data_IF_141687526160
#
_entry.id   IF_141687526160
#
_cell.length_a   1.000
_cell.length_b   1.000
_cell.length_c   1.000
_cell.angle_alpha   90.00
_cell.angle_beta   90.00
_cell.angle_gamma   90.00
#
_symmetry.space_group_name_H-M   'P 1'
#
loop_
_entity.id
_entity.type
_entity.pdbx_description
1 polymer ?
#
# COMPACT_ATOMS: atom_id res chain seq x y z
N UNK A 1 56.93 -33.58 -65.46
CA UNK A 1 57.34 -33.89 -64.44
C UNK A 1 57.83 -32.03 -63.41
N UNK A 2 57.06 -31.48 -63.16
CA UNK A 2 57.11 -30.24 -62.57
C UNK A 2 56.85 -30.24 -61.01
N UNK A 3 58.69 -29.71 -60.56
CA UNK A 3 58.89 -30.30 -59.13
C UNK A 3 58.13 -28.98 -58.49
N UNK A 4 57.27 -29.45 -57.58
CA UNK A 4 56.65 -28.19 -56.62
C UNK A 4 57.34 -27.65 -56.00
N UNK A 5 57.31 -26.25 -56.07
CA UNK A 5 58.37 -25.19 -55.41
C UNK A 5 57.33 -25.49 -53.65
N UNK A 6 58.31 -26.14 -52.74
CA UNK A 6 57.82 -25.87 -51.47
C UNK A 6 58.16 -24.43 -51.27
N UNK A 7 57.08 -23.81 -50.95
CA UNK A 7 56.52 -22.53 -50.32
C UNK A 7 57.32 -22.51 -48.55
N UNK A 8 57.96 -21.56 -48.46
CA UNK A 8 58.96 -21.68 -47.44
C UNK A 8 57.71 -20.97 -46.45
N UNK A 9 57.69 -22.38 -45.28
CA UNK A 9 56.53 -21.71 -44.20
C UNK A 9 57.21 -20.96 -43.68
N UNK A 10 56.31 -20.05 -43.56
CA UNK A 10 56.68 -18.61 -43.10
C UNK A 10 56.94 -18.77 -41.30
N UNK A 11 57.73 -18.02 -40.55
CA UNK A 11 57.75 -18.04 -39.45
C UNK A 11 56.58 -17.57 -38.26
N UNK A 12 56.45 -18.81 -37.36
CA UNK A 12 55.16 -18.66 -36.48
C UNK A 12 55.55 -17.45 -35.52
N UNK A 13 55.26 -16.27 -35.72
CA UNK A 13 55.35 -14.84 -34.72
C UNK A 13 55.03 -15.59 -33.38
N UNK A 14 55.88 -15.54 -32.75
CA UNK A 14 55.54 -16.25 -31.52
C UNK A 14 55.04 -15.30 -30.10
N UNK A 15 55.56 -13.99 -30.38
CA UNK A 15 55.28 -12.93 -29.44
C UNK A 15 53.74 -12.35 -29.87
N UNK A 16 53.15 -12.61 -31.13
CA UNK A 16 51.90 -12.33 -31.60
C UNK A 16 50.95 -13.66 -30.38
N UNK A 17 51.49 -14.61 -30.63
CA UNK A 17 50.74 -15.95 -30.25
C UNK A 17 50.89 -16.02 -28.41
N UNK A 18 51.84 -15.25 -28.32
CA UNK A 18 51.82 -15.07 -26.38
C UNK A 18 50.79 -13.71 -26.29
N UNK A 19 50.53 -13.05 -26.81
CA UNK A 19 49.67 -11.89 -26.80
C UNK A 19 48.22 -12.54 -26.88
N UNK A 20 47.96 -13.22 -27.97
CA UNK A 20 46.28 -13.58 -28.19
C UNK A 20 46.23 -14.68 -26.62
N UNK A 21 47.12 -15.48 -26.65
CA UNK A 21 46.93 -16.29 -25.31
C UNK A 21 46.70 -15.60 -23.98
N UNK A 22 47.50 -14.38 -23.76
CA UNK A 22 47.17 -13.72 -22.71
C UNK A 22 46.41 -12.77 -22.47
N UNK A 23 45.65 -12.37 -23.63
CA UNK A 23 44.22 -11.71 -24.53
C UNK A 23 42.98 -12.64 -23.67
N UNK A 24 43.47 -13.95 -24.29
CA UNK A 24 42.36 -14.99 -23.97
C UNK A 24 41.60 -15.91 -22.90
N UNK A 25 43.16 -15.92 -21.79
CA UNK A 25 43.28 -15.91 -20.56
C UNK A 25 42.67 -14.87 -19.90
N UNK A 26 42.49 -13.85 -20.17
CA UNK A 26 42.51 -12.37 -19.18
C UNK A 26 40.53 -12.10 -19.96
N UNK A 27 40.06 -12.56 -20.98
CA UNK A 27 38.64 -12.46 -21.05
C UNK A 27 38.02 -13.60 -20.27
N UNK A 28 38.99 -14.76 -20.41
CA UNK A 28 37.81 -15.70 -19.63
C UNK A 28 38.01 -15.50 -18.70
N UNK A 29 38.84 -15.10 -17.88
CA UNK A 29 39.22 -14.46 -16.05
C UNK A 29 38.00 -13.85 -16.00
N UNK A 30 37.74 -12.49 -16.97
CA UNK A 30 36.93 -11.51 -16.59
C UNK A 30 35.17 -12.12 -16.78
N UNK A 31 35.15 -12.87 -17.65
CA UNK A 31 33.81 -13.60 -18.24
C UNK A 31 33.68 -14.56 -17.10
N UNK A 32 34.51 -15.31 -16.59
CA UNK A 32 34.17 -16.05 -15.52
C UNK A 32 33.59 -15.14 -13.83
N UNK A 33 34.66 -14.15 -13.42
CA UNK A 33 34.31 -13.34 -12.50
C UNK A 33 32.55 -12.66 -12.85
N UNK A 34 32.62 -12.23 -13.95
CA UNK A 34 31.30 -11.79 -14.17
C UNK A 34 29.87 -12.60 -13.87
N UNK A 35 30.38 -14.13 -14.40
CA UNK A 35 29.57 -15.23 -14.34
C UNK A 35 28.65 -15.25 -12.45
N UNK A 36 30.10 -15.24 -12.06
CA UNK A 36 30.31 -15.18 -10.83
C UNK A 36 29.18 -13.85 -9.83
N UNK A 37 29.43 -12.79 -10.33
CA UNK A 37 28.89 -11.32 -9.85
C UNK A 37 27.15 -11.76 -10.21
N UNK A 38 26.88 -12.05 -11.53
CA UNK A 38 25.53 -11.95 -11.64
C UNK A 38 24.60 -13.03 -10.93
N UNK A 39 25.47 -14.47 -10.47
CA UNK A 39 24.93 -15.32 -9.50
C UNK A 39 24.91 -15.16 -8.41
N UNK A 40 25.86 -14.59 -8.02
CA UNK A 40 25.66 -13.72 -6.54
C UNK A 40 24.26 -12.76 -6.25
N UNK A 41 24.38 -11.46 -7.49
CA UNK A 41 23.02 -10.83 -7.57
C UNK A 41 22.02 -11.45 -7.76
N UNK A 42 21.63 -12.53 -8.58
CA UNK A 42 20.24 -13.68 -8.35
C UNK A 42 19.88 -14.08 -6.95
N UNK A 43 21.52 -14.55 -6.32
CA UNK A 43 21.23 -15.24 -5.01
C UNK A 43 20.46 -13.49 -3.91
N UNK A 44 21.46 -12.81 -3.73
CA UNK A 44 21.19 -12.09 -2.75
C UNK A 44 19.89 -11.07 -3.29
N UNK A 45 19.58 -11.12 -4.28
CA UNK A 45 18.10 -10.64 -4.59
C UNK A 45 17.12 -11.12 -4.25
N UNK A 46 17.06 -12.94 -4.56
CA UNK A 46 16.01 -13.87 -4.08
C UNK A 46 16.54 -14.07 -2.23
N UNK A 47 16.90 -13.46 -1.55
CA UNK A 47 17.28 -14.26 -0.02
C UNK A 47 16.95 -12.73 0.36
N UNK A 48 16.97 -10.90 -0.16
CA UNK A 48 16.47 -9.59 -0.06
C UNK A 48 14.86 -10.24 -0.25
N UNK A 49 14.38 -10.94 -1.46
CA UNK A 49 13.04 -11.02 -1.66
C UNK A 49 12.20 -11.87 -0.66
N UNK A 50 12.94 -12.93 -0.19
CA UNK A 50 12.06 -13.96 0.46
C UNK A 50 11.86 -14.11 2.06
N UNK A 51 13.23 -13.04 2.51
CA UNK A 51 13.77 -12.80 3.63
C UNK A 51 12.97 -11.36 4.03
N UNK A 52 12.07 -10.94 3.43
CA UNK A 52 11.41 -9.81 3.86
C UNK A 52 10.30 -9.69 4.80
N UNK A 53 10.45 -8.95 6.26
CA UNK A 53 9.66 -9.28 7.19
C UNK A 53 8.06 -9.21 6.54
N UNK A 54 7.36 -10.11 7.39
CA UNK A 54 5.74 -10.08 7.45
C UNK A 54 5.60 -8.65 7.49
N UNK A 55 4.80 -7.81 6.96
CA UNK A 55 3.97 -6.96 6.96
C UNK A 55 2.82 -6.53 8.49
N UNK A 56 3.49 -6.06 9.33
CA UNK A 56 2.31 -6.14 10.43
C UNK A 56 0.93 -5.36 10.79
N UNK A 57 0.54 -5.59 10.99
CA UNK A 57 -1.21 -4.51 11.27
C UNK A 57 -0.82 -3.12 11.88
N UNK A 58 -1.22 -1.78 11.04
CA UNK A 58 -0.73 -0.96 12.54
C UNK A 58 -1.58 -0.38 13.65
N UNK A 59 -1.86 -1.38 13.28
CA UNK A 59 -3.34 -1.29 14.70
C UNK A 59 -2.79 -2.10 15.87
N UNK A 60 -2.83 -3.66 15.50
CA UNK A 60 -2.42 -4.44 16.38
C UNK A 60 -1.20 -4.77 16.56
N UNK A 61 0.15 -4.89 15.50
CA UNK A 61 1.29 -5.04 15.06
C UNK A 61 1.09 -6.52 14.84
N UNK A 62 0.10 -7.53 14.39
CA UNK A 62 -0.37 -8.78 14.01
C UNK A 62 -0.23 -8.85 12.65
N UNK A 63 0.44 -10.02 12.09
CA UNK A 63 0.81 -10.26 10.96
C UNK A 63 -0.85 -10.34 9.61
N UNK A 64 -0.10 -9.47 8.55
CA UNK A 64 -0.99 -9.23 7.88
C UNK A 64 -1.20 -10.27 6.57
N UNK A 65 -2.37 -10.96 5.95
CA UNK A 65 -2.72 -11.51 5.22
C UNK A 65 -3.23 -10.94 3.66
N UNK A 66 -2.50 -11.58 2.39
CA UNK A 66 -2.93 -10.82 1.29
C UNK A 66 -4.49 -11.18 1.07
N UNK A 67 -5.10 -9.99 0.12
CA UNK A 67 -6.70 -10.32 0.40
C UNK A 67 -7.03 -11.53 -1.02
N UNK A 68 -5.86 -12.07 -1.66
CA UNK A 68 -6.06 -13.35 -2.34
C UNK A 68 -6.01 -14.57 -1.43
N UNK A 69 -5.74 -14.08 -0.60
CA UNK A 69 -5.72 -15.63 0.74
C UNK A 69 -7.43 -15.39 0.90
N UNK A 70 -7.99 -15.23 1.12
CA UNK A 70 -9.70 -14.96 1.16
C UNK A 70 -10.27 -16.29 0.79
N UNK A 71 -11.28 -16.72 1.12
CA UNK A 71 -12.37 -17.35 0.60
C UNK A 71 -13.43 -16.81 -0.12
N UNK A 72 -13.35 -17.05 -1.63
CA UNK A 72 -14.11 -16.72 -2.58
C UNK A 72 -15.43 -16.10 -2.00
N UNK A 73 -16.13 -17.13 -1.09
CA UNK A 73 -17.23 -16.87 -1.11
C UNK A 73 -17.06 -15.22 -0.21
N UNK A 74 -16.32 -15.06 0.58
CA UNK A 74 -16.24 -13.93 1.76
C UNK A 74 -15.79 -12.69 0.41
N UNK A 75 -15.07 -12.68 -0.67
CA UNK A 75 -14.54 -11.48 -1.83
C UNK A 75 -15.88 -11.23 -2.01
N UNK A 76 -16.98 -12.79 -2.58
CA UNK A 76 -18.42 -11.96 -3.53
C UNK A 76 -19.10 -11.52 -2.36
N UNK A 77 -19.17 -11.49 -0.94
CA UNK A 77 -20.17 -10.83 -0.10
C UNK A 77 -19.54 -9.35 0.06
N UNK A 78 -17.93 -9.24 -0.13
CA UNK A 78 -17.24 -7.76 0.26
C UNK A 78 -17.79 -7.36 -1.06
N UNK A 79 -17.58 -7.65 -1.67
CA UNK A 79 -18.21 -6.84 -3.43
C UNK A 79 -19.19 -6.37 -3.51
N UNK A 80 -20.21 -7.56 -3.49
CA UNK A 80 -21.96 -7.39 -3.26
C UNK A 80 -21.98 -5.84 -2.40
N UNK A 81 -21.39 -6.23 -1.00
CA UNK A 81 -21.70 -5.04 -0.40
C UNK A 81 -21.43 -3.89 -1.03
N UNK A 82 -19.80 -3.78 -1.04
CA UNK A 82 -19.33 -2.43 -1.78
C UNK A 82 -20.55 -1.64 -3.11
N UNK A 83 -20.52 -2.43 -3.93
CA UNK A 83 -21.60 -2.03 -4.99
C UNK A 83 -22.94 -2.06 -5.05
N UNK A 84 -23.50 -2.71 -3.39
CA UNK A 84 -24.94 -2.14 -2.84
C UNK A 84 -24.61 -0.41 -2.34
N UNK A 85 -23.73 0.05 -2.09
CA UNK A 85 -23.67 1.51 -1.57
C UNK A 85 -23.64 1.97 -2.40
N UNK A 86 -23.38 2.02 -3.83
CA UNK A 86 -23.25 2.75 -4.76
C UNK A 86 -22.25 4.62 -4.55
N UNK A 87 -21.49 4.27 -3.97
CA UNK A 87 -20.46 5.75 -3.72
C UNK A 87 -19.67 5.84 -4.31
N UNK A 88 -19.02 6.55 -5.28
CA UNK A 88 -18.06 7.03 -5.82
C UNK A 88 -16.80 7.08 -4.64
N UNK A 89 -16.71 7.58 -3.82
CA UNK A 89 -15.86 7.88 -2.54
C UNK A 89 -15.74 6.30 -1.58
N UNK A 90 -16.58 5.14 -1.99
CA UNK A 90 -16.27 3.74 -1.62
C UNK A 90 -16.51 2.60 -3.24
N UNK A 91 -15.08 3.33 -3.64
CA UNK A 91 -15.09 2.42 -5.38
C UNK A 91 -14.74 1.03 -4.96
N UNK A 92 -15.69 -0.24 -5.45
CA UNK A 92 -14.96 -1.33 -5.69
C UNK A 92 -13.61 -1.93 -5.20
N UNK A 93 -13.15 -2.85 -4.56
CA UNK A 93 -12.37 -3.25 -3.65
C UNK A 93 -10.99 -4.41 -4.92
N UNK A 94 -10.68 -4.00 -5.26
CA UNK A 94 -9.14 -4.81 -5.74
C UNK A 94 -8.53 -5.77 -4.36
N UNK A 95 -9.21 -6.93 -4.55
CA UNK A 95 -8.83 -8.15 -3.79
C UNK A 95 -7.35 -8.00 -3.73
N UNK A 96 -6.99 -8.13 -4.97
CA UNK A 96 -5.47 -8.37 -4.90
C UNK A 96 -4.98 -7.60 -4.66
N UNK A 97 -4.80 -6.21 -4.85
CA UNK A 97 -4.35 -5.23 -4.10
C UNK A 97 -4.39 -5.16 -2.81
N UNK A 98 -5.27 -5.68 -2.18
CA UNK A 98 -5.67 -5.35 -0.61
C UNK A 98 -4.95 -6.54 0.21
N UNK A 99 -4.75 -6.11 1.24
CA UNK A 99 -3.99 -6.74 2.55
C UNK A 99 -5.19 -7.01 3.70
N UNK A 100 -5.51 -8.17 4.26
CA UNK A 100 -6.57 -8.38 5.33
C UNK A 100 -5.50 -8.63 6.69
N UNK A 101 -5.64 -7.76 7.95
CA UNK A 101 -5.40 -8.14 9.37
C UNK A 101 -6.15 -9.45 9.58
N UNK A 102 -5.23 -10.66 10.05
CA UNK A 102 -6.26 -11.51 10.91
C UNK A 102 -6.74 -11.53 11.75
N UNK A 103 -6.29 -10.92 12.72
CA UNK A 103 -7.07 -10.43 14.31
C UNK A 103 -8.61 -9.76 13.85
N UNK A 104 -8.05 -8.28 13.10
CA UNK A 104 -9.84 -7.45 13.48
C UNK A 104 -10.10 -7.62 12.28
N UNK A 105 -9.68 -8.90 11.03
CA UNK A 105 -10.69 -8.96 9.52
C UNK A 105 -10.93 -7.78 8.59
N UNK A 106 -9.72 -6.35 9.48
CA UNK A 106 -10.14 -5.26 8.53
C UNK A 106 -9.32 -4.89 7.31
N UNK A 107 -9.78 -4.63 6.01
CA UNK A 107 -9.51 -5.19 4.77
C UNK A 107 -8.81 -3.54 4.17
N UNK A 108 -7.50 -3.78 4.26
CA UNK A 108 -6.40 -2.34 3.75
C UNK A 108 -6.55 -2.06 2.36
N UNK A 109 -7.50 -1.29 1.27
CA UNK A 109 -7.04 -1.21 0.42
C UNK A 109 -5.32 -1.05 -0.44
N UNK A 110 -5.21 -1.26 -1.58
CA UNK A 110 -3.78 -0.56 -2.14
C UNK A 110 -2.36 -1.05 -1.05
N UNK A 111 -2.62 -2.10 -0.57
CA UNK A 111 -1.46 -2.12 0.55
C UNK A 111 -0.73 -3.18 -0.51
N UNK A 112 -0.70 -4.30 -1.39
CA UNK A 112 -0.08 -4.96 -1.65
C UNK A 112 0.58 -4.08 -2.81
N UNK A 113 2.20 -4.29 -3.16
CA UNK A 113 2.38 -4.00 -4.34
C UNK A 113 2.62 -4.56 -5.58
N UNK A 114 3.29 -4.31 -6.69
CA UNK A 114 3.58 -5.29 -7.56
C UNK A 114 4.42 -6.30 -7.57
N UNK A 115 5.35 -6.46 -6.36
CA UNK A 115 6.28 -7.32 -5.76
C UNK A 115 5.50 -8.77 -5.13
N UNK A 116 4.02 -8.28 -4.74
CA UNK A 116 3.37 -9.13 -3.60
C UNK A 116 3.76 -8.75 -2.57
N UNK A 117 4.29 -7.63 -1.99
CA UNK A 117 4.38 -7.37 -0.41
C UNK A 117 3.60 -6.48 -0.14
N UNK A 118 3.08 -6.58 1.15
CA UNK A 118 2.43 -5.86 1.90
C UNK A 118 2.96 -4.59 1.84
N UNK A 119 2.67 -3.41 2.44
CA UNK A 119 3.30 -2.56 2.94
C UNK A 119 1.85 -1.87 3.35
N UNK A 120 1.64 -1.61 4.58
CA UNK A 120 1.18 -0.47 5.27
C UNK A 120 1.04 0.02 6.35
N UNK A 121 1.13 1.19 6.16
CA UNK A 121 1.26 2.25 7.29
C UNK A 121 0.05 3.16 7.34
N UNK A 122 0.38 4.07 8.32
CA UNK A 122 -1.01 4.94 8.77
C UNK A 122 -1.09 6.11 7.72
N UNK A 123 -0.72 6.49 7.00
CA UNK A 123 -0.79 6.78 5.83
C UNK A 123 -1.96 6.31 4.66
N UNK A 124 -2.49 4.80 4.78
CA UNK A 124 -3.64 4.72 4.49
C UNK A 124 -5.03 5.52 4.61
N UNK A 125 -5.05 6.49 5.84
CA UNK A 125 -6.41 6.95 5.77
C UNK A 125 -5.94 8.21 4.58
N UNK A 126 -5.19 8.84 4.53
CA UNK A 126 -4.71 10.06 3.54
C UNK A 126 -4.82 9.63 1.99
N UNK A 127 -4.23 7.91 1.72
CA UNK A 127 -4.97 7.54 0.83
C UNK A 127 -6.23 6.92 0.62
N UNK A 128 -6.70 7.02 1.18
CA UNK A 128 -8.28 6.56 1.11
C UNK A 128 -8.85 7.86 1.14
N UNK A 129 -8.71 8.57 1.42
CA UNK A 129 -9.58 9.92 1.66
C UNK A 129 -8.61 11.18 2.05
N UNK A 130 -8.48 12.11 1.48
CA UNK A 130 -7.29 13.48 1.75
C UNK A 130 -8.60 14.13 3.04
N UNK A 131 -7.51 14.04 4.00
CA UNK A 131 -8.41 15.08 5.30
C UNK A 131 -7.02 14.96 6.30
N UNK A 132 -7.88 15.98 7.55
CA UNK A 132 -7.60 15.79 8.86
C UNK A 132 -8.24 15.01 9.85
N UNK A 133 -7.41 13.67 10.10
CA UNK A 133 -8.46 12.81 10.98
C UNK A 133 -7.94 13.06 11.74
N UNK A 134 -9.31 13.21 12.62
CA UNK A 134 -9.11 12.82 14.13
C UNK A 134 -10.24 11.88 14.92
N UNK A 135 -10.14 11.08 16.23
CA UNK A 135 -10.71 10.13 16.69
C UNK A 135 -12.18 10.72 16.88
N UNK A 136 -13.16 9.95 16.43
CA UNK A 136 -14.49 10.33 16.93
C UNK A 136 -14.46 10.35 18.69
N UNK A 137 -13.82 10.07 19.69
CA UNK A 137 -14.43 9.66 20.54
C UNK A 137 -13.39 11.29 21.27
N UNK A 138 -12.08 11.97 20.92
CA UNK A 138 -12.00 13.16 20.95
C UNK A 138 -12.64 14.41 20.71
N UNK A 139 -13.76 13.91 20.11
CA UNK A 139 -14.75 15.05 19.56
C UNK A 139 -15.81 15.94 20.89
N UNK A 140 -15.72 16.96 21.00
CA UNK A 140 -16.79 17.41 22.16
C UNK A 140 -18.03 16.95 22.19
N UNK A 141 -19.33 16.77 22.98
CA UNK A 141 -21.11 17.22 22.82
C UNK A 141 -21.41 17.79 21.38
N UNK A 142 -20.97 19.00 21.27
CA UNK A 142 -21.54 19.56 20.61
C UNK A 142 -21.02 19.47 18.76
N UNK A 143 -19.23 18.93 18.64
CA UNK A 143 -18.91 18.86 17.69
C UNK A 143 -19.67 17.45 17.11
N UNK A 144 -19.82 16.38 18.17
CA UNK A 144 -20.76 15.25 17.50
C UNK A 144 -22.02 15.57 16.90
N UNK A 145 -22.78 16.23 18.10
CA UNK A 145 -23.85 16.92 17.50
C UNK A 145 -24.24 17.39 16.37
N UNK A 146 -23.10 18.55 15.85
CA UNK A 146 -23.38 18.77 14.84
C UNK A 146 -22.83 17.95 13.86
N UNK A 147 -21.88 16.80 13.64
CA UNK A 147 -21.59 15.85 13.15
C UNK A 147 -22.79 15.23 12.68
N UNK A 148 -23.69 14.55 13.50
CA UNK A 148 -24.98 13.89 13.60
C UNK A 148 -26.20 14.65 12.78
N UNK A 149 -25.98 16.12 12.89
CA UNK A 149 -27.13 16.89 11.98
C UNK A 149 -26.81 16.87 10.56
N UNK A 150 -25.34 16.72 10.12
CA UNK A 150 -25.38 16.61 9.19
C UNK A 150 -24.88 15.70 8.35
N UNK A 151 -25.06 13.93 8.83
CA UNK A 151 -25.13 13.13 8.29
C UNK A 151 -26.66 12.13 8.23
N UNK A 152 -26.94 11.48 7.46
CA UNK A 152 -28.19 11.02 7.60
C UNK A 152 -28.54 9.65 8.44
N UNK A 153 -27.75 9.06 8.78
CA UNK A 153 -27.40 8.38 9.80
C UNK A 153 -25.81 8.12 10.36
N UNK A 154 -25.62 7.13 11.28
CA UNK A 154 -24.22 6.74 11.63
C UNK A 154 -24.53 5.39 11.73
N UNK A 155 -24.94 4.42 11.51
CA UNK A 155 -25.55 2.98 11.81
C UNK A 155 -23.95 2.60 11.31
N UNK A 156 -23.71 1.33 11.85
CA UNK A 156 -22.57 0.23 11.82
C UNK A 156 -20.90 1.09 11.78
N UNK A 157 -21.23 2.20 12.39
CA UNK A 157 -19.62 3.04 12.91
C UNK A 157 -19.50 2.72 14.33
N UNK A 158 -18.50 2.66 14.54
CA UNK A 158 -18.41 2.87 16.40
C UNK A 158 -17.95 4.13 16.80
N UNK A 159 -19.35 4.35 17.14
CA UNK A 159 -19.64 5.71 18.22
C UNK A 159 -19.56 5.70 19.64
N UNK A 160 -19.55 4.42 19.95
CA UNK A 160 -20.23 3.95 21.21
C UNK A 160 -18.26 4.04 22.45
N UNK A 161 -17.82 3.39 21.74
CA UNK A 161 -16.79 3.19 22.52
C UNK A 161 -15.57 3.35 21.53
N UNK A 162 -14.79 5.13 21.61
CA UNK A 162 -14.32 5.55 20.84
C UNK A 162 -13.19 6.61 21.51
N UNK A 163 -12.06 6.22 21.60
CA UNK A 163 -10.86 6.80 22.04
C UNK A 163 -11.10 8.00 22.28
N UNK A 164 -10.99 8.59 23.52
CA UNK A 164 -10.20 10.27 23.89
C UNK A 164 -9.06 11.32 22.72
N UNK A 165 -8.08 10.22 22.45
CA UNK A 165 -6.91 10.69 22.19
C UNK A 165 -7.49 10.93 20.34
N UNK A 166 -6.80 12.57 19.89
CA UNK A 166 -7.24 12.61 18.69
C UNK A 166 -6.56 12.45 17.39
N UNK A 167 -5.43 11.65 17.77
CA UNK A 167 -4.05 11.12 17.29
C UNK A 167 -4.58 9.54 16.82
N UNK A 168 -5.42 9.28 15.34
CA UNK A 168 -5.36 7.89 15.13
C UNK A 168 -4.24 7.22 15.35
N UNK A 169 -3.22 7.17 15.10
CA UNK A 169 -1.87 6.64 15.55
C UNK A 169 -1.59 6.39 17.21
N UNK A 170 -2.35 7.25 18.06
CA UNK A 170 -1.84 7.14 19.19
C UNK A 170 -2.87 6.54 20.30
N UNK A 171 -4.04 5.65 19.51
CA UNK A 171 -4.92 5.29 19.86
C UNK A 171 -4.54 4.09 20.82
N UNK A 172 -4.93 4.01 21.66
CA UNK A 172 -4.92 2.19 22.79
C UNK A 172 -5.37 1.19 21.94
N UNK A 173 -4.56 0.16 22.28
CA UNK A 173 -4.85 -0.90 21.35
C UNK A 173 -6.12 -1.74 21.84
N UNK A 174 -6.85 -1.45 23.05
CA UNK A 174 -8.26 -1.88 23.01
C UNK A 174 -9.35 -1.15 21.91
N UNK A 175 -9.38 -0.09 22.06
CA UNK A 175 -10.55 0.96 20.61
C UNK A 175 -10.03 0.33 19.65
N UNK A 176 -8.16 0.37 19.17
CA UNK A 176 -7.77 -0.21 18.01
C UNK A 176 -8.10 -1.72 17.41
N UNK A 177 -8.75 -2.59 18.39
CA UNK A 177 -9.34 -3.45 18.35
C UNK A 177 -10.64 -4.06 18.36
N UNK A 178 -11.15 -3.16 18.80
CA UNK A 178 -12.90 -3.26 18.62
C UNK A 178 -13.68 -3.19 17.27
N UNK A 179 -14.57 -4.11 17.28
CA UNK A 179 -14.97 -4.40 15.72
C UNK A 179 -16.76 -3.82 15.98
N UNK A 180 -17.23 -3.14 15.21
CA UNK A 180 -16.48 -2.35 14.17
C UNK A 180 -15.41 -1.42 14.85
N UNK A 181 -14.56 -1.34 13.90
CA UNK A 181 -13.09 -0.20 14.45
C UNK A 181 -13.37 1.17 14.34
N UNK A 182 -12.37 2.07 14.56
CA UNK A 182 -12.85 3.30 15.24
C UNK A 182 -13.67 3.84 13.75
N UNK A 183 -14.05 4.88 14.34
CA UNK A 183 -14.56 6.23 13.32
C UNK A 183 -13.32 7.49 13.60
N UNK A 184 -13.20 7.79 12.33
CA UNK A 184 -12.34 9.31 12.13
C UNK A 184 -13.17 9.95 11.37
N UNK A 185 -12.91 11.37 11.53
CA UNK A 185 -13.59 12.45 11.56
C UNK A 185 -12.67 13.77 10.81
N UNK A 186 -13.02 13.90 9.68
CA UNK A 186 -12.14 15.56 9.37
C UNK A 186 -13.59 16.69 10.19
N UNK A 187 -12.68 17.48 10.80
CA UNK A 187 -13.68 18.58 11.61
C UNK A 187 -13.83 19.13 10.20
N UNK A 188 -12.98 20.03 9.62
CA UNK A 188 -13.24 20.95 8.46
C UNK A 188 -14.22 20.34 7.16
N UNK A 189 -14.28 19.08 7.05
CA UNK A 189 -14.54 18.17 5.95
C UNK A 189 -16.22 18.30 6.77
N UNK A 190 -16.04 17.84 7.90
CA UNK A 190 -17.50 17.01 7.98
C UNK A 190 -17.85 15.53 8.17
N UNK A 191 -16.65 15.53 7.26
CA UNK A 191 -16.73 13.90 6.04
C UNK A 191 -16.15 13.11 7.41
N UNK A 192 -16.76 12.09 7.14
CA UNK A 192 -16.82 10.53 8.40
C UNK A 192 -15.76 9.47 7.38
N UNK A 193 -14.78 8.96 8.26
CA UNK A 193 -14.25 7.94 7.86
C UNK A 193 -14.21 6.81 8.87
N UNK A 194 -15.15 5.73 8.65
CA UNK A 194 -14.68 4.63 9.83
C UNK A 194 -14.74 2.76 8.97
N UNK A 195 -14.38 2.37 9.63
CA UNK A 195 -14.82 0.70 9.58
C UNK A 195 -16.04 0.23 9.87
N UNK A 196 -16.39 -0.63 8.52
CA UNK A 196 -17.56 -0.99 8.86
C UNK A 196 -18.07 -2.37 8.42
N UNK A 197 -18.51 -3.30 9.25
CA UNK A 197 -18.24 -4.54 9.33
C UNK A 197 -19.64 -5.26 8.15
N UNK A 198 -18.35 -6.03 7.42
CA UNK A 198 -19.45 -6.82 6.13
C UNK A 198 -20.58 -7.84 6.43
N UNK A 199 -21.65 -7.59 6.33
CA UNK A 199 -22.84 -8.11 6.26
C UNK A 199 -22.40 -10.05 6.69
N UNK A 200 -22.62 -10.89 7.51
CA UNK A 200 -22.30 -12.50 6.70
C UNK A 200 -20.69 -12.66 6.72
N UNK A 201 -20.08 -11.70 7.15
CA UNK A 201 -18.79 -11.97 7.47
C UNK A 201 -17.85 -11.21 8.92
N UNK A 202 -16.95 -11.88 8.72
CA UNK A 202 -16.01 -11.39 10.30
C UNK A 202 -14.93 -10.38 9.47
N UNK A 203 -15.37 -9.16 8.25
CA UNK A 203 -14.69 -8.43 7.47
C UNK A 203 -14.81 -7.04 7.46
N UNK A 204 -14.37 -6.29 7.55
CA UNK A 204 -14.40 -4.78 7.73
C UNK A 204 -13.86 -3.92 6.71
N UNK A 205 -14.55 -2.90 5.89
CA UNK A 205 -14.28 -2.00 5.14
C UNK A 205 -13.70 -0.84 5.49
N UNK A 206 -12.86 0.07 4.85
CA UNK A 206 -13.39 1.38 5.04
C UNK A 206 -13.68 2.46 4.47
N UNK A 207 -15.15 2.48 5.16
CA UNK A 207 -15.53 3.58 4.02
C UNK A 207 -15.80 5.26 5.00
N UNK A 208 -15.91 5.97 3.77
CA UNK A 208 -16.44 6.92 3.52
C UNK A 208 -17.46 7.55 3.35
N UNK A 209 -17.82 8.54 4.60
CA UNK A 209 -19.51 8.94 4.62
C UNK A 209 -18.81 10.29 4.58
N UNK A 210 -19.95 10.86 3.26
CA UNK A 210 -19.68 12.74 2.95
C UNK A 210 -21.31 13.06 3.80
N UNK A 211 -20.98 14.66 4.07
CA UNK A 211 -22.07 14.85 4.91
C UNK A 211 -23.68 15.55 3.97
N UNK A 212 -24.43 14.56 3.65
CA UNK A 212 -25.93 15.09 3.24
C UNK A 212 -26.23 16.96 2.89
N UNK A 213 -25.53 17.42 4.28
CA UNK A 213 -25.51 18.92 3.98
C UNK A 213 -24.32 19.55 3.79
N UNK A 214 -24.02 19.58 2.90
CA UNK A 214 -22.95 20.22 2.44
C UNK A 214 -22.81 21.64 2.85
N UNK A 215 -21.87 22.07 3.96
CA UNK A 215 -21.01 23.16 4.30
C UNK A 215 -21.37 23.99 3.46
N UNK A 216 -22.04 24.92 2.98
CA UNK A 216 -21.65 26.53 2.01
C UNK A 216 -20.37 26.51 2.13
N UNK A 217 -19.71 25.71 0.66
CA UNK A 217 -18.91 25.78 0.30
C UNK A 217 -17.77 25.23 0.59
N UNK A 218 -17.58 24.01 0.79
CA UNK A 218 -15.70 23.98 0.86
C UNK A 218 -14.89 23.78 -0.58
N UNK A 219 -13.79 24.44 -0.35
CA UNK A 219 -13.36 24.06 -2.49
C UNK A 219 -12.62 23.23 -2.08
N UNK A 220 -13.33 22.53 -3.58
CA UNK A 220 -12.63 20.98 -4.10
C UNK A 220 -11.27 21.10 -4.33
N UNK A 221 -10.59 20.03 -4.39
CA UNK A 221 -9.50 18.94 -4.10
C UNK A 221 -8.45 20.00 -5.17
N UNK A 222 -9.37 20.42 -6.44
CA UNK A 222 -8.47 21.26 -7.68
C UNK A 222 -7.94 22.70 -6.84
N UNK A 223 -9.20 23.39 -6.36
CA UNK A 223 -9.06 24.39 -5.59
C UNK A 223 -7.80 24.59 -4.45
N UNK A 224 -7.34 23.64 -3.77
CA UNK A 224 -6.64 23.43 -2.44
C UNK A 224 -5.27 23.12 -3.31
N UNK A 225 -5.17 22.68 -4.50
CA UNK A 225 -4.04 22.60 -4.85
C UNK A 225 -3.25 23.64 -5.59
N UNK A 226 -4.45 24.84 -6.01
CA UNK A 226 -4.06 25.85 -7.12
C UNK A 226 -3.38 26.89 -5.46
N UNK A 227 -4.04 27.26 -4.27
CA UNK A 227 -3.91 27.27 -3.12
C UNK A 227 -2.86 27.63 -2.73
N UNK A 228 -2.00 26.37 -2.59
CA UNK A 228 -1.15 25.56 -2.14
C UNK A 228 0.64 26.09 -3.43
N UNK A 229 -0.03 26.21 -4.33
CA UNK A 229 0.63 27.01 -5.35
C UNK A 229 0.86 28.36 -5.51
N UNK A 230 -0.16 29.23 -5.01
CA UNK A 230 0.26 30.39 -4.38
C UNK A 230 0.84 30.94 -3.65
N UNK A 231 1.05 30.41 -2.52
CA UNK A 231 1.33 30.51 -1.49
C UNK A 231 2.69 30.40 -1.76
N UNK A 232 3.39 29.00 -2.64
CA UNK A 232 4.86 29.02 -2.66
C UNK A 232 5.21 29.81 -4.02
N UNK A 233 4.87 30.98 -4.26
CA UNK A 233 4.99 31.96 -5.46
C UNK A 233 5.42 33.01 -4.21
N UNK A 234 4.49 33.01 -3.10
CA UNK A 234 4.66 34.72 -2.72
C UNK A 234 5.36 34.35 -1.20
N UNK A 235 5.79 33.17 -1.22
CA UNK A 235 7.30 33.34 -0.07
C UNK A 235 8.39 32.97 -1.08
#
# INVERSE_FOLDING_TARGET
MVLGQRTPIAPIDLEAFEALGQSSIALFVLVFFLCFAVMFAIVWIGWWVTNRQGSVSPFTGHEMRRGEDLAYSAVQEVQKWLDSMADPDNPVLDIRRASVCRETGRIIPDSVNLFNVIKVDWGFLERRYPGRWVSWGSLSAVEKQKLKDCHESLDGFQVDESSSNPDPKAVDLYHMTLKPGPLYVDKASRVLMGWKVIPRTNLEVLVVQRPYRLPERLPTPAEKMVERDSISRRA
#
